data_IF_482028183653
#
_entry.id   IF_482028183653
#
_cell.length_a   1.000
_cell.length_b   1.000
_cell.length_c   1.000
_cell.angle_alpha   90.00
_cell.angle_beta   90.00
_cell.angle_gamma   90.00
#
_symmetry.space_group_name_H-M   'P 1'
#
loop_
_entity.id
_entity.type
_entity.pdbx_description
1 polymer ?
#
# COMPACT_ATOMS: atom_id res chain seq x y z
N UNK A 1 5.61 18.39 -23.63
CA UNK A 1 7.04 17.65 -23.17
C UNK A 1 7.92 17.07 -24.07
N UNK A 2 8.91 17.24 -24.45
CA UNK A 2 9.73 15.87 -25.48
C UNK A 2 9.59 14.53 -24.63
N UNK A 3 9.81 13.87 -25.65
CA UNK A 3 9.96 12.32 -26.00
C UNK A 3 10.77 11.88 -24.46
N UNK A 4 10.68 10.97 -23.90
CA UNK A 4 11.63 10.47 -22.86
C UNK A 4 11.84 9.15 -23.13
N UNK A 5 12.94 8.83 -23.39
CA UNK A 5 13.28 7.00 -23.02
C UNK A 5 14.25 6.92 -22.64
N UNK A 6 14.35 5.58 -21.58
CA UNK A 6 14.26 5.23 -20.47
C UNK A 6 15.20 3.37 -20.69
N UNK A 7 16.38 3.57 -20.78
CA UNK A 7 17.56 2.35 -21.09
C UNK A 7 17.42 1.90 -19.62
N UNK A 8 17.41 0.60 -19.13
CA UNK A 8 17.89 0.05 -18.13
C UNK A 8 18.68 -1.40 -18.60
N UNK A 9 19.01 -1.65 -17.82
CA UNK A 9 20.38 -2.78 -17.68
C UNK A 9 19.17 -4.35 -17.59
N UNK A 10 18.19 -4.45 -16.80
CA UNK A 10 17.01 -5.21 -16.38
C UNK A 10 15.86 -4.68 -15.74
N UNK A 11 14.89 -5.55 -15.90
CA UNK A 11 13.84 -4.66 -15.62
C UNK A 11 12.49 -6.11 -15.51
N UNK A 12 11.35 -5.39 -14.62
CA UNK A 12 10.42 -6.47 -14.23
C UNK A 12 9.36 -5.62 -15.40
N UNK A 13 8.64 -6.05 -15.72
CA UNK A 13 7.66 -5.88 -17.14
C UNK A 13 5.96 -6.20 -16.45
N UNK A 14 5.52 -6.18 -14.26
CA UNK A 14 4.96 -6.59 -14.08
C UNK A 14 4.34 -7.69 -14.03
N UNK A 15 5.15 -8.93 -14.79
CA UNK A 15 5.02 -10.35 -14.26
C UNK A 15 5.99 -10.94 -14.30
N UNK A 16 7.22 -10.72 -15.19
CA UNK A 16 8.24 -11.54 -14.86
C UNK A 16 9.47 -10.50 -15.04
N UNK A 17 10.62 -10.94 -14.37
CA UNK A 17 12.45 -10.32 -14.76
C UNK A 17 12.75 -10.45 -15.43
N UNK A 18 13.28 -9.37 -16.37
CA UNK A 18 13.88 -9.73 -17.50
C UNK A 18 15.34 -9.55 -17.13
N UNK A 19 16.26 -10.11 -18.23
CA UNK A 19 18.09 -9.72 -17.09
C UNK A 19 18.88 -9.35 -18.84
N UNK A 20 18.03 -9.15 -19.82
CA UNK A 20 18.52 -8.62 -20.76
C UNK A 20 18.13 -6.95 -20.95
N UNK A 21 18.82 -5.88 -21.58
CA UNK A 21 18.56 -4.42 -21.47
C UNK A 21 17.32 -4.12 -22.37
N UNK A 22 16.84 -3.09 -21.97
CA UNK A 22 15.03 -2.60 -22.63
C UNK A 22 15.72 -1.36 -22.63
N UNK A 23 14.73 -0.96 -23.94
CA UNK A 23 14.76 0.52 -24.26
C UNK A 23 13.28 1.08 -23.98
N UNK A 24 12.33 1.73 -23.02
CA UNK A 24 11.31 1.86 -23.00
C UNK A 24 10.99 3.44 -23.59
N UNK A 25 10.09 4.15 -24.33
CA UNK A 25 9.87 5.35 -24.81
C UNK A 25 8.80 5.44 -24.45
N UNK A 26 8.57 6.87 -24.29
CA UNK A 26 7.20 7.48 -23.19
C UNK A 26 6.88 9.08 -23.95
N UNK A 27 6.09 8.73 -24.73
CA UNK A 27 5.54 10.20 -25.05
C UNK A 27 4.41 10.70 -24.16
N UNK A 28 4.18 11.92 -23.76
CA UNK A 28 3.01 12.21 -22.60
C UNK A 28 3.00 11.38 -21.87
N UNK A 29 2.14 10.60 -21.63
CA UNK A 29 1.92 9.92 -20.12
C UNK A 29 1.69 8.50 -20.74
N UNK A 30 1.94 7.99 -21.65
CA UNK A 30 1.94 6.81 -22.07
C UNK A 30 3.23 6.14 -23.31
N UNK A 31 3.39 4.84 -22.63
CA UNK A 31 4.39 4.01 -22.78
C UNK A 31 3.78 3.79 -25.00
N UNK A 32 5.00 4.21 -25.58
CA UNK A 32 4.69 4.34 -27.21
C UNK A 32 5.42 2.90 -27.65
N UNK A 33 6.83 2.64 -27.08
CA UNK A 33 7.72 1.72 -27.38
C UNK A 33 8.32 0.96 -26.43
N UNK A 34 8.37 -0.34 -26.68
CA UNK A 34 9.41 -1.11 -25.67
C UNK A 34 10.27 -1.87 -26.47
N UNK A 35 11.68 -1.83 -26.42
CA UNK A 35 12.61 -2.09 -27.30
C UNK A 35 13.81 -3.19 -26.92
N UNK A 36 13.66 -4.31 -27.29
CA UNK A 36 15.15 -5.15 -27.13
C UNK A 36 16.56 -4.66 -26.73
N UNK A 37 17.15 -4.45 -25.96
CA UNK A 37 18.51 -3.99 -25.66
C UNK A 37 18.25 -2.44 -25.70
N UNK A 38 19.76 -1.86 -25.34
CA UNK A 38 19.88 -0.16 -25.43
C UNK A 38 19.98 0.26 -27.05
N UNK A 39 18.77 0.81 -27.46
CA UNK A 39 19.14 2.22 -28.52
C UNK A 39 18.65 3.39 -28.21
N UNK A 40 19.70 4.00 -29.17
CA UNK A 40 19.50 5.68 -29.00
C UNK A 40 17.89 5.85 -29.92
N UNK A 41 17.24 6.60 -29.11
CA UNK A 41 15.74 7.38 -29.69
C UNK A 41 15.86 8.95 -29.81
N UNK A 42 16.48 9.19 -31.14
CA UNK A 42 16.21 10.44 -31.91
C UNK A 42 15.38 11.44 -31.55
N UNK A 43 15.98 12.61 -30.89
CA UNK A 43 14.32 13.14 -30.55
C UNK A 43 13.79 13.26 -29.00
N UNK A 44 15.00 11.90 -28.23
CA UNK A 44 14.10 11.75 -26.69
C UNK A 44 14.93 12.21 -25.79
N UNK A 45 14.16 12.79 -24.61
CA UNK A 45 15.57 12.95 -23.78
C UNK A 45 15.63 11.44 -23.53
N UNK A 46 16.77 11.20 -22.80
CA UNK A 46 17.64 10.04 -22.63
C UNK A 46 17.92 9.77 -20.87
N UNK A 47 17.62 8.56 -20.33
CA UNK A 47 17.87 8.16 -18.89
C UNK A 47 18.29 6.53 -19.56
N UNK A 48 19.43 6.58 -18.55
CA UNK A 48 20.12 4.96 -18.44
C UNK A 48 20.39 4.56 -16.90
N UNK A 49 19.49 3.07 -16.50
CA UNK A 49 19.68 2.70 -14.74
C UNK A 49 19.77 1.63 -15.17
N UNK A 50 19.96 0.93 -13.91
CA UNK A 50 20.53 -0.93 -13.59
C UNK A 50 19.23 -1.57 -13.69
N UNK A 51 18.07 -1.02 -13.08
CA UNK A 51 17.13 -1.54 -13.25
C UNK A 51 15.71 -0.60 -13.37
N UNK A 52 14.66 -1.12 -14.51
CA UNK A 52 13.42 -0.77 -14.38
C UNK A 52 12.03 -1.41 -13.82
N UNK A 53 11.29 -1.00 -13.45
CA UNK A 53 10.09 -1.75 -13.07
C UNK A 53 8.77 -0.53 -13.38
N UNK A 54 7.25 -1.32 -13.12
CA UNK A 54 6.56 -0.61 -13.28
C UNK A 54 6.28 0.41 -11.27
N UNK A 55 5.84 1.67 -11.59
CA UNK A 55 6.04 2.57 -10.61
C UNK A 55 4.86 1.58 -8.89
N UNK A 56 5.94 1.29 -8.45
CA UNK A 56 5.41 0.99 -6.92
C UNK A 56 4.07 1.45 -6.65
N UNK A 57 3.29 0.45 -6.08
CA UNK A 57 1.86 1.06 -5.44
C UNK A 57 2.03 0.54 -3.63
N UNK A 58 1.57 1.38 -2.55
CA UNK A 58 1.53 1.32 -1.33
C UNK A 58 0.18 1.05 -1.06
N UNK A 59 -0.31 0.03 -0.78
CA UNK A 59 -1.64 -0.29 -0.40
C UNK A 59 -2.19 0.26 0.36
N UNK A 60 -1.52 0.28 1.65
CA UNK A 60 -1.95 0.54 2.88
C UNK A 60 -1.27 1.67 3.77
N UNK A 61 -1.75 2.96 3.32
CA UNK A 61 -1.21 4.10 4.55
C UNK A 61 -2.24 5.20 4.83
N UNK A 62 -1.58 5.70 6.18
CA UNK A 62 -2.45 7.11 6.51
C UNK A 62 -1.28 8.21 5.95
N UNK A 63 -1.66 8.93 5.13
CA UNK A 63 -0.97 10.06 4.49
C UNK A 63 -0.66 11.41 5.70
N UNK A 64 -1.57 11.34 6.41
CA UNK A 64 -1.43 12.98 7.63
C UNK A 64 -0.83 12.27 8.72
N UNK A 65 -0.64 10.88 8.90
CA UNK A 65 0.10 10.93 10.03
C UNK A 65 1.54 10.69 10.02
N UNK A 66 2.69 11.13 10.93
CA UNK A 66 3.66 11.44 10.87
C UNK A 66 4.29 10.15 11.70
N UNK A 67 5.04 9.33 10.29
CA UNK A 67 5.39 7.54 10.95
C UNK A 67 7.06 7.92 11.21
N UNK A 68 7.57 8.87 10.85
CA UNK A 68 9.11 9.56 11.69
C UNK A 68 9.34 9.72 12.64
N UNK A 69 8.07 10.60 13.86
CA UNK A 69 7.96 10.53 15.08
C UNK A 69 7.72 9.47 15.65
N UNK A 70 8.48 8.88 16.53
CA UNK A 70 8.55 7.78 17.39
C UNK A 70 8.33 7.79 19.00
N UNK A 71 8.31 9.40 19.50
CA UNK A 71 7.73 9.29 20.82
C UNK A 71 6.60 9.52 20.38
N UNK A 72 5.72 8.88 21.88
CA UNK A 72 4.38 8.87 21.53
C UNK A 72 4.11 10.02 22.44
N UNK A 73 4.35 10.79 23.07
CA UNK A 73 3.94 11.99 23.40
C UNK A 73 3.29 13.32 22.63
N UNK A 74 4.46 12.71 21.84
CA UNK A 74 4.34 13.83 20.67
C UNK A 74 3.86 13.55 19.58
N UNK A 75 3.64 12.09 19.14
CA UNK A 75 2.82 11.89 18.37
C UNK A 75 1.23 12.04 18.54
N UNK A 76 0.98 12.02 20.37
CA UNK A 76 -0.52 12.32 21.02
C UNK A 76 -0.80 13.64 20.44
N UNK A 77 0.39 14.77 21.14
CA UNK A 77 0.55 16.18 20.61
C UNK A 77 0.04 16.66 19.51
N UNK A 78 0.59 15.92 18.45
CA UNK A 78 0.44 15.99 16.96
C UNK A 78 -0.83 15.77 16.27
N UNK A 79 -1.68 14.90 17.08
CA UNK A 79 -3.30 14.82 16.62
C UNK A 79 -4.20 15.97 16.91
N UNK A 80 -3.38 16.83 18.28
CA UNK A 80 -4.29 18.00 17.82
C UNK A 80 -3.55 19.18 17.48
N UNK A 81 -3.08 19.14 16.76
CA UNK A 81 -2.39 20.15 16.12
C UNK A 81 -3.12 20.43 14.39
N UNK A 82 -3.79 20.21 14.50
CA UNK A 82 -5.32 20.11 13.46
C UNK A 82 -4.60 19.84 11.89
N UNK A 83 -5.79 20.42 11.02
CA UNK A 83 -6.00 20.22 9.61
C UNK A 83 -4.54 20.50 8.93
N UNK A 84 -4.16 21.88 8.79
CA UNK A 84 -2.73 22.13 8.33
C UNK A 84 -1.51 21.43 8.93
N UNK A 85 -1.73 21.06 9.90
CA UNK A 85 -0.12 20.66 9.93
C UNK A 85 -0.31 18.83 9.47
N UNK A 86 -1.30 18.88 9.42
CA UNK A 86 -2.13 16.91 8.80
C UNK A 86 -1.37 17.42 7.50
N UNK A 87 -1.75 18.34 6.59
CA UNK A 87 -1.55 18.29 5.41
C UNK A 87 -0.26 18.65 5.02
N UNK A 88 0.28 19.39 5.70
CA UNK A 88 1.74 19.53 5.54
C UNK A 88 2.61 18.27 5.74
N UNK A 89 2.15 17.76 6.88
CA UNK A 89 3.07 16.40 6.97
C UNK A 89 2.36 15.19 5.35
N UNK A 90 1.84 15.48 5.09
CA UNK A 90 0.62 14.69 4.09
C UNK A 90 1.77 14.95 2.53
N UNK A 91 1.95 16.29 2.43
CA UNK A 91 2.65 16.46 0.93
C UNK A 91 4.30 16.20 1.68
N UNK A 92 4.72 16.14 2.27
CA UNK A 92 6.04 16.18 2.92
C UNK A 92 6.22 14.16 3.02
N UNK A 93 5.21 13.04 3.15
CA UNK A 93 4.59 11.74 2.94
C UNK A 93 4.68 11.70 1.08
N UNK A 94 4.19 12.34 0.37
CA UNK A 94 3.88 12.26 -0.68
C UNK A 94 5.66 12.11 -1.61
N UNK A 95 6.22 13.22 -1.22
CA UNK A 95 7.54 13.61 -1.34
C UNK A 95 8.09 12.13 -1.09
N UNK A 96 8.37 12.02 -0.02
CA UNK A 96 9.31 10.71 0.42
C UNK A 96 8.26 9.00 -0.26
N UNK A 97 7.66 9.15 -0.78
CA UNK A 97 6.50 8.11 -1.15
C UNK A 97 7.24 8.29 -2.64
N UNK A 98 7.19 8.91 -3.29
CA UNK A 98 8.11 9.35 -4.80
C UNK A 98 9.60 9.08 -4.64
N UNK A 99 10.46 9.60 -3.87
CA UNK A 99 11.54 8.99 -3.59
C UNK A 99 12.06 7.93 -3.84
N UNK A 100 11.10 6.74 -3.09
CA UNK A 100 10.83 5.49 -2.93
C UNK A 100 10.34 4.79 -4.18
N UNK A 101 10.10 4.93 -4.99
CA UNK A 101 9.33 4.96 -6.44
C UNK A 101 8.14 4.45 -6.37
N UNK A 102 7.81 4.84 -5.19
CA UNK A 102 5.88 4.61 -5.36
C UNK A 102 5.65 5.84 -6.08
N UNK A 103 4.74 5.08 -6.93
CA UNK A 103 3.22 6.24 -8.19
C UNK A 103 1.91 6.02 -7.70
N UNK A 104 1.43 5.32 -6.83
CA UNK A 104 0.32 5.14 -6.75
C UNK A 104 0.19 4.74 -4.84
N UNK A 105 -0.40 5.52 -3.99
CA UNK A 105 -0.62 4.82 -3.47
C UNK A 105 -1.96 5.10 -2.83
N UNK A 106 -2.61 3.91 -2.10
CA UNK A 106 -3.97 4.11 -1.13
C UNK A 106 -3.99 4.78 0.58
N UNK A 107 -4.35 5.59 0.24
CA UNK A 107 -4.72 6.21 1.84
C UNK A 107 -6.37 5.57 2.13
N UNK A 108 -5.97 4.92 3.43
CA UNK A 108 -7.07 4.25 4.18
C UNK A 108 -7.71 4.92 4.78
N UNK A 109 -7.84 6.53 5.07
CA UNK A 109 -8.92 7.34 5.68
C UNK A 109 -8.11 8.00 6.70
N UNK A 110 -8.63 9.37 6.54
CA UNK A 110 -8.36 10.19 7.71
C UNK A 110 -10.25 10.98 7.54
N UNK A 111 -10.45 11.81 9.08
CA UNK A 111 -11.93 12.44 8.74
C UNK A 111 -11.48 13.53 9.10
N UNK A 112 -10.57 14.68 7.95
CA UNK A 112 -9.96 15.68 8.49
C UNK A 112 -10.14 16.35 7.05
N UNK A 113 -10.44 15.62 6.25
CA UNK A 113 -10.10 15.37 4.53
C UNK A 113 -9.00 15.54 3.96
N UNK A 114 -7.80 15.15 4.57
CA UNK A 114 -6.37 15.02 4.48
C UNK A 114 -6.51 14.20 2.80
N UNK A 115 -6.98 13.63 2.90
CA UNK A 115 -6.71 12.51 1.78
C UNK A 115 -6.98 13.12 0.52
N UNK A 116 -8.61 13.23 0.23
CA UNK A 116 -9.18 13.89 -0.78
C UNK A 116 -8.39 15.58 -1.37
N UNK A 117 -7.71 16.01 -0.23
CA UNK A 117 -6.91 17.06 -0.49
C UNK A 117 -5.90 16.94 -1.14
N UNK A 118 -5.01 16.03 -0.79
CA UNK A 118 -3.52 15.51 -1.01
C UNK A 118 -4.19 14.88 -2.49
N UNK A 119 -5.31 14.21 -2.42
CA UNK A 119 -5.14 13.35 -4.37
C UNK A 119 -6.01 14.63 -5.25
N UNK A 120 -5.97 15.75 -4.62
CA UNK A 120 -6.70 16.82 -5.74
C UNK A 120 -4.94 17.57 -6.23
N UNK A 121 -4.33 18.34 -4.71
CA UNK A 121 -2.79 18.58 -5.06
C UNK A 121 -1.96 17.72 -5.99
N UNK A 122 -2.21 16.51 -5.49
CA UNK A 122 -1.25 15.52 -6.59
C UNK A 122 -1.39 15.61 -7.90
N UNK A 123 -2.83 15.66 -8.33
CA UNK A 123 -2.75 15.38 -9.38
C UNK A 123 -2.55 16.57 -10.74
N UNK A 124 -1.91 15.25 -11.85
CA UNK A 124 -1.22 16.40 -12.65
C UNK A 124 0.10 16.82 -12.42
N UNK A 125 0.66 16.21 -11.42
CA UNK A 125 1.84 16.62 -10.95
C UNK A 125 3.00 15.46 -11.15
N UNK A 126 4.68 15.17 -10.94
CA UNK A 126 5.07 13.99 -10.34
C UNK A 126 5.16 13.59 -9.06
N UNK A 127 3.99 13.55 -8.17
CA UNK A 127 3.32 13.04 -6.98
C UNK A 127 3.20 12.39 -7.29
N UNK A 128 3.03 10.62 -6.41
CA UNK A 128 2.48 9.52 -6.44
C UNK A 128 0.83 9.95 -6.45
N UNK A 129 0.32 9.28 -6.66
CA UNK A 129 -1.29 9.37 -7.27
C UNK A 129 -1.81 8.84 -5.91
N UNK A 130 -2.73 9.67 -5.67
CA UNK A 130 -3.69 9.12 -3.95
C UNK A 130 -5.16 8.36 -4.58
N UNK A 131 -5.38 6.90 -4.21
CA UNK A 131 -6.24 6.85 -3.83
C UNK A 131 -7.00 6.44 -2.18
N UNK A 132 -7.93 7.72 -2.35
CA UNK A 132 -8.52 8.09 -1.22
C UNK A 132 -9.91 7.07 -0.95
N UNK A 133 -9.76 6.51 0.56
CA UNK A 133 -10.53 5.93 1.08
C UNK A 133 -12.08 6.67 2.02
N UNK A 134 -11.68 8.02 1.97
CA UNK A 134 -12.06 9.14 2.26
C UNK A 134 -12.27 8.99 4.09
N UNK A 135 -13.29 8.97 4.77
CA UNK A 135 -13.25 8.87 5.95
C UNK A 135 -13.82 7.49 6.36
N UNK A 136 -13.33 6.45 7.17
CA UNK A 136 -13.79 5.19 7.50
C UNK A 136 -14.99 5.13 7.83
N UNK A 137 -15.85 3.85 8.50
CA UNK A 137 -17.34 3.79 8.96
C UNK A 137 -16.30 2.68 10.15
N UNK A 138 -16.70 2.91 11.52
CA UNK A 138 -16.85 2.27 12.54
C UNK A 138 -17.71 1.73 13.55
N UNK A 139 -18.26 1.37 14.19
CA UNK A 139 -19.04 1.21 15.38
C UNK A 139 -19.13 1.93 16.25
N UNK A 140 -20.07 2.81 16.99
CA UNK A 140 -19.54 4.27 18.29
C UNK A 140 -19.02 3.18 19.45
N UNK A 141 -18.21 4.18 20.22
CA UNK A 141 -17.44 3.42 21.19
C UNK A 141 -16.45 2.27 20.84
N UNK A 142 -16.60 2.11 19.71
CA UNK A 142 -15.23 0.79 18.83
C UNK A 142 -13.92 1.70 18.69
N UNK A 143 -12.69 0.83 18.07
CA UNK A 143 -11.58 1.27 17.90
C UNK A 143 -11.90 2.22 16.31
N UNK A 144 -11.30 2.96 16.15
CA UNK A 144 -10.68 3.79 14.81
C UNK A 144 -11.13 5.08 14.94
N UNK A 145 -11.43 5.95 16.15
CA UNK A 145 -12.28 7.12 16.55
C UNK A 145 -10.78 8.11 15.72
N UNK A 146 -9.94 7.89 15.54
CA UNK A 146 -9.30 9.10 15.07
C UNK A 146 -8.98 9.33 12.81
N UNK A 147 -9.52 8.38 13.00
CA UNK A 147 -9.90 8.24 11.47
C UNK A 147 -11.09 8.07 10.80
N UNK A 148 -12.39 7.31 11.43
CA UNK A 148 -13.63 6.84 11.01
C UNK A 148 -14.76 7.73 11.59
N UNK A 149 -15.78 7.46 10.92
CA UNK A 149 -17.13 8.04 11.39
C UNK A 149 -17.92 7.12 12.24
N UNK A 150 -18.79 7.31 13.25
CA UNK A 150 -19.65 6.59 13.97
C UNK A 150 -20.76 6.07 13.26
N UNK A 151 -21.31 4.80 13.29
CA UNK A 151 -22.56 4.39 13.01
C UNK A 151 -23.13 3.68 14.53
N UNK A 152 -24.13 3.76 14.67
CA UNK A 152 -24.89 2.80 16.20
C UNK A 152 -25.68 1.44 15.31
N UNK A 153 -26.16 1.31 14.09
CA UNK A 153 -26.89 0.18 13.80
C UNK A 153 -26.54 0.15 12.23
N UNK A 154 -27.53 -0.80 12.04
CA UNK A 154 -27.73 -1.61 10.31
C UNK A 154 -27.50 -0.37 9.46
N UNK A 155 -28.77 0.11 9.95
CA UNK A 155 -29.38 0.90 8.93
C UNK A 155 -28.63 2.41 8.75
N UNK A 156 -27.81 2.97 10.06
CA UNK A 156 -27.10 4.52 9.79
C UNK A 156 -25.79 3.61 9.41
N UNK A 157 -25.65 2.54 9.59
CA UNK A 157 -23.92 1.64 8.46
C UNK A 157 -24.23 2.18 7.12
N UNK A 158 -25.09 1.29 6.42
CA UNK A 158 -25.38 1.21 4.89
C UNK A 158 -25.71 2.89 4.61
N UNK A 159 -26.46 3.69 5.02
CA UNK A 159 -26.53 5.23 4.84
C UNK A 159 -25.83 5.80 4.63
N UNK A 160 -24.70 5.70 6.13
CA UNK A 160 -23.11 6.22 5.93
C UNK A 160 -21.94 5.86 4.80
N UNK A 161 -22.58 4.11 4.50
CA UNK A 161 -21.52 4.22 3.17
C UNK A 161 -22.12 5.00 1.65
N UNK A 162 -23.30 5.08 1.54
CA UNK A 162 -24.13 5.62 0.53
C UNK A 162 -23.62 7.18 0.15
N UNK A 163 -22.79 7.56 1.45
CA UNK A 163 -22.63 8.87 1.53
C UNK A 163 -21.16 8.97 1.14
N UNK A 164 -20.48 7.83 0.56
CA UNK A 164 -18.56 8.05 0.29
C UNK A 164 -18.62 8.16 -1.40
N UNK A 165 -19.59 8.83 -1.89
CA UNK A 165 -19.69 9.08 -2.94
C UNK A 165 -18.82 9.98 -3.94
N UNK A 166 -17.56 10.63 -2.87
CA UNK A 166 -16.19 11.40 -3.37
C UNK A 166 -14.71 10.17 -2.95
N UNK A 167 -15.26 9.11 -2.47
CA UNK A 167 -14.08 8.46 -1.92
C UNK A 167 -14.12 7.40 -3.08
N UNK A 168 -12.60 6.77 -3.26
CA UNK A 168 -12.29 6.05 -4.32
C UNK A 168 -12.20 4.23 -3.78
N UNK A 169 -12.33 4.20 -2.05
CA UNK A 169 -12.49 3.16 -1.58
C UNK A 169 -13.54 3.00 -0.60
N UNK A 170 -14.27 2.35 -0.53
CA UNK A 170 -14.63 2.16 1.31
C UNK A 170 -14.35 1.52 2.31
N UNK A 171 -13.62 2.50 3.37
CA UNK A 171 -13.11 1.60 4.73
C UNK A 171 -13.92 1.81 5.55
N UNK A 172 -13.98 0.06 6.14
CA UNK A 172 -14.53 0.02 6.97
C UNK A 172 -13.40 -1.14 8.51
N UNK A 173 -13.65 -0.66 9.56
CA UNK A 173 -13.23 -0.84 10.72
C UNK A 173 -14.08 -2.03 11.13
N UNK A 174 -13.53 -3.16 11.32
CA UNK A 174 -14.25 -4.41 11.11
C UNK A 174 -13.92 -4.71 12.60
N UNK A 175 -12.72 -4.99 12.93
CA UNK A 175 -12.06 -5.15 14.39
C UNK A 175 -11.36 -4.34 15.17
N UNK A 176 -11.11 -4.17 16.32
CA UNK A 176 -10.34 -3.53 17.13
C UNK A 176 -8.72 -4.33 16.70
N UNK A 177 -7.36 -3.56 17.40
CA UNK A 177 -6.06 -3.65 16.78
C UNK A 177 -5.57 -4.93 17.79
N UNK A 178 -4.68 -5.19 17.41
CA UNK A 178 -3.40 -6.33 18.09
C UNK A 178 -3.62 -5.61 19.45
N UNK A 179 -4.14 -5.97 20.51
CA UNK A 179 -3.41 -5.62 21.79
C UNK A 179 -1.97 -6.44 22.10
N UNK A 180 -0.64 -5.68 22.20
CA UNK A 180 0.36 -6.35 22.40
C UNK A 180 0.91 -7.24 23.90
N UNK A 181 0.36 -6.35 24.36
CA UNK A 181 0.38 -7.19 25.42
C UNK A 181 0.07 -8.27 25.98
N UNK A 182 -1.74 -8.84 25.51
CA UNK A 182 -2.03 -10.26 25.23
C UNK A 182 -1.99 -10.76 24.16
N UNK A 183 -0.91 -10.36 22.91
CA UNK A 183 -0.70 -10.58 21.85
C UNK A 183 -2.52 -11.49 21.04
N UNK A 184 -3.18 -10.38 20.95
CA UNK A 184 -4.86 -10.42 21.01
C UNK A 184 -5.24 -9.69 19.94
N UNK A 185 -6.10 -10.10 19.66
CA UNK A 185 -7.41 -8.94 18.59
C UNK A 185 -8.19 -8.58 19.98
N UNK A 186 -7.92 -6.92 19.81
CA UNK A 186 -8.58 -6.00 21.25
C UNK A 186 -10.24 -6.03 20.45
N UNK A 187 -11.15 -6.60 21.08
CA UNK A 187 -12.42 -6.85 21.34
C UNK A 187 -12.99 -8.35 19.79
N UNK A 188 -14.21 -7.59 20.21
CA UNK A 188 -15.00 -8.68 18.61
C UNK A 188 -15.16 -8.51 17.70
N UNK A 189 -15.87 -8.40 16.58
CA UNK A 189 -16.57 -7.80 15.18
C UNK A 189 -16.86 -6.61 15.59
N UNK A 190 -16.93 -5.70 14.95
CA UNK A 190 -17.39 -4.50 15.16
C UNK A 190 -19.09 -4.28 14.88
N UNK A 191 -19.28 -5.37 13.47
CA UNK A 191 -20.61 -5.74 12.91
C UNK A 191 -20.60 -6.69 12.04
N UNK A 192 -21.92 -7.10 12.17
CA UNK A 192 -22.50 -8.49 12.23
C UNK A 192 -22.45 -8.96 10.70
N UNK A 193 -22.81 -10.57 10.49
CA UNK A 193 -22.86 -10.53 8.85
C UNK A 193 -23.39 -9.27 8.21
N UNK A 194 -24.78 -9.67 8.93
CA UNK A 194 -26.16 -8.97 7.78
C UNK A 194 -25.69 -7.45 7.94
N UNK A 195 -25.12 -7.05 9.04
CA UNK A 195 -24.66 -5.40 8.59
C UNK A 195 -23.56 -4.60 7.86
N UNK A 196 -22.59 -5.84 7.79
CA UNK A 196 -21.88 -5.82 6.81
C UNK A 196 -21.95 -6.00 5.33
N UNK A 197 -23.11 -6.85 5.20
CA UNK A 197 -23.56 -7.14 4.14
C UNK A 197 -23.88 -6.07 3.18
N UNK A 198 -24.94 -5.20 4.15
CA UNK A 198 -25.75 -3.93 4.01
C UNK A 198 -25.00 -3.11 3.11
N UNK A 199 -23.51 -2.74 4.23
CA UNK A 199 -22.64 -1.61 4.01
C UNK A 199 -21.88 -2.37 2.63
N UNK A 200 -21.45 -3.63 1.92
CA UNK A 200 -20.93 -3.98 1.24
C UNK A 200 -21.76 -4.11 -0.14
N UNK A 201 -23.21 -3.76 0.20
CA UNK A 201 -24.22 -3.82 -1.29
C UNK A 201 -24.18 -2.31 -1.40
N UNK A 202 -24.20 -1.53 -0.48
CA UNK A 202 -23.98 -0.01 -0.50
C UNK A 202 -22.82 0.55 -1.30
N UNK A 203 -22.28 -0.22 -1.16
CA UNK A 203 -20.80 0.26 -1.84
C UNK A 203 -20.65 -0.55 -3.02
N UNK A 204 -21.12 -1.43 -3.08
CA UNK A 204 -21.13 -2.08 -4.78
C UNK A 204 -22.37 -1.04 -5.59
N UNK A 205 -23.14 -0.65 -5.09
CA UNK A 205 -24.51 0.50 -5.43
C UNK A 205 -23.85 1.27 -5.79
N UNK A 206 -22.49 2.31 -5.27
CA UNK A 206 -21.89 2.99 -5.87
C UNK A 206 -20.43 3.15 -6.73
N UNK A 207 -20.29 1.56 -7.25
CA UNK A 207 -19.35 1.27 -7.76
C UNK A 207 -18.21 0.97 -7.43
N UNK A 208 -17.54 1.05 -5.70
CA UNK A 208 -16.57 1.28 -5.03
C UNK A 208 -16.43 -0.24 -4.13
N UNK A 209 -14.87 -0.18 -4.67
CA UNK A 209 -14.35 -1.12 -3.64
C UNK A 209 -14.23 -0.87 -2.20
N UNK A 210 -14.40 -2.27 -1.42
CA UNK A 210 -14.45 -2.43 -0.18
C UNK A 210 -12.93 -2.54 0.57
N UNK A 211 -12.97 -2.15 1.71
CA UNK A 211 -11.76 -2.04 2.43
C UNK A 211 -11.72 -2.64 3.72
N UNK A 212 -11.30 -3.52 4.23
CA UNK A 212 -11.53 -3.77 5.61
C UNK A 212 -10.56 -3.80 6.55
N UNK A 213 -10.27 -2.91 7.79
CA UNK A 213 -9.46 -3.07 9.22
C UNK A 213 -9.20 -4.18 9.74
N UNK A 214 -9.15 -5.23 9.76
CA UNK A 214 -10.11 -6.62 10.07
C UNK A 214 -8.52 -7.54 10.68
N UNK A 215 -8.62 -8.34 12.18
CA UNK A 215 -8.12 -9.11 12.28
C UNK A 215 -8.75 -10.39 12.88
N UNK A 216 -8.26 -11.48 13.36
CA UNK A 216 -8.61 -12.72 13.93
C UNK A 216 -10.41 -13.13 13.27
N UNK A 217 -10.06 -14.35 13.42
CA UNK A 217 -11.15 -15.22 12.71
C UNK A 217 -11.75 -15.44 12.59
N UNK A 218 -12.72 -14.65 13.51
CA UNK A 218 -14.51 -14.59 13.22
C UNK A 218 -14.41 -13.15 12.49
N UNK A 219 -13.85 -12.15 12.43
CA UNK A 219 -13.84 -11.13 11.73
C UNK A 219 -13.80 -10.70 10.19
N UNK A 220 -13.02 -12.00 10.47
CA UNK A 220 -12.19 -12.20 8.70
C UNK A 220 -13.28 -12.88 8.23
N UNK A 221 -13.73 -13.94 8.78
CA UNK A 221 -15.25 -14.99 8.29
C UNK A 221 -16.09 -14.40 7.91
N UNK A 222 -16.83 -13.22 8.66
CA UNK A 222 -17.42 -12.24 8.74
C UNK A 222 -17.23 -11.59 7.58
N UNK A 223 -16.33 -10.99 6.98
CA UNK A 223 -15.92 -9.87 6.57
C UNK A 223 -15.92 -10.55 4.97
N UNK A 224 -15.37 -11.54 4.78
CA UNK A 224 -14.67 -12.43 3.61
C UNK A 224 -15.89 -13.01 2.77
N UNK A 225 -17.27 -13.90 3.65
CA UNK A 225 -18.30 -14.26 3.43
C UNK A 225 -19.78 -12.85 3.13
N UNK A 226 -19.01 -11.99 3.74
CA UNK A 226 -19.97 -10.25 3.55
C UNK A 226 -19.47 -9.42 2.31
N UNK A 227 -18.48 -10.28 1.27
CA UNK A 227 -18.21 -9.52 -0.14
C UNK A 227 -16.88 -8.44 0.13
N UNK A 228 -16.36 -8.36 1.27
CA UNK A 228 -15.06 -7.54 1.30
C UNK A 228 -14.23 -7.64 0.57
N UNK A 229 -14.05 -6.10 -0.24
CA UNK A 229 -13.07 -6.57 -1.46
C UNK A 229 -11.32 -6.79 -1.03
N UNK A 230 -11.33 -6.24 0.32
CA UNK A 230 -9.42 -6.32 0.62
C UNK A 230 -9.38 -6.45 2.21
N UNK A 231 -8.69 -7.63 2.66
CA UNK A 231 -8.59 -7.37 4.15
C UNK A 231 -7.02 -7.01 4.75
N UNK A 232 -7.61 -5.81 5.24
CA UNK A 232 -6.32 -5.30 6.09
C UNK A 232 -5.19 -5.82 7.39
N UNK A 233 -4.51 -6.20 7.10
CA UNK A 233 -3.41 -6.62 8.17
C UNK A 233 -4.15 -8.47 8.59
N UNK A 234 -5.13 -8.77 8.52
CA UNK A 234 -5.15 -9.78 8.54
C UNK A 234 -4.76 -10.91 9.79
N UNK A 235 -4.14 -10.58 11.20
CA UNK A 235 -3.70 -11.33 11.84
C UNK A 235 -4.74 -12.46 11.98
N UNK A 236 -3.83 -13.78 12.73
CA UNK A 236 -5.01 -14.68 12.98
C UNK A 236 -5.48 -15.37 11.46
N UNK A 237 -5.37 -15.09 10.48
CA UNK A 237 -5.53 -16.01 9.43
C UNK A 237 -5.81 -17.71 9.14
N UNK A 238 -6.31 -18.25 9.03
CA UNK A 238 -6.11 -19.83 8.66
C UNK A 238 -5.96 -20.35 7.58
N UNK A 239 -5.95 -21.57 6.94
CA UNK A 239 -5.79 -21.93 5.70
C UNK A 239 -7.53 -21.99 4.90
N UNK A 240 -8.23 -22.30 5.82
CA UNK A 240 -9.21 -22.32 5.60
C UNK A 240 -10.30 -20.85 5.25
N UNK A 241 -9.43 -19.73 5.55
CA UNK A 241 -9.74 -18.57 5.25
C UNK A 241 -9.44 -18.04 4.01
N UNK A 242 -8.15 -18.48 3.84
CA UNK A 242 -7.19 -17.95 2.69
C UNK A 242 -7.75 -18.90 1.60
N UNK A 243 -8.49 -19.95 1.95
CA UNK A 243 -8.76 -20.59 0.54
C UNK A 243 -10.23 -19.86 0.21
N UNK A 244 -11.06 -19.32 1.01
CA UNK A 244 -12.36 -18.92 0.84
C UNK A 244 -12.05 -17.03 0.23
N UNK A 245 -10.68 -16.89 0.74
CA UNK A 245 -9.81 -15.44 0.28
C UNK A 245 -10.01 -15.39 -1.50
N UNK A 246 -9.15 -16.67 -1.83
CA UNK A 246 -8.67 -17.04 -3.07
C UNK A 246 -10.10 -16.77 -3.77
N UNK A 247 -10.75 -17.97 -3.75
CA UNK A 247 -11.72 -18.70 -4.05
C UNK A 247 -13.02 -17.23 -4.68
N UNK A 248 -12.80 -16.10 -3.33
CA UNK A 248 -14.08 -15.53 -3.31
C UNK A 248 -13.34 -13.64 -4.10
N UNK A 249 -11.69 -13.95 -4.69
CA UNK A 249 -11.23 -12.85 -4.76
C UNK A 249 -11.11 -11.81 -4.18
N UNK A 250 -10.65 -11.82 -2.24
CA UNK A 250 -10.93 -11.18 -1.63
C UNK A 250 -9.14 -10.60 -1.62
N UNK A 251 -8.51 -9.74 -1.46
CA UNK A 251 -7.22 -9.56 -1.14
C UNK A 251 -7.15 -9.28 -0.02
N UNK A 252 -5.53 -9.41 -0.05
CA UNK A 252 -5.32 -9.55 1.18
C UNK A 252 -3.77 -8.44 1.31
N UNK A 253 -3.78 -7.28 2.55
CA UNK A 253 -2.52 -6.25 2.67
C UNK A 253 -2.25 -6.86 4.01
N UNK A 254 -1.13 -7.32 3.88
CA UNK A 254 -0.70 -8.16 5.03
C UNK A 254 0.22 -7.28 6.48
N UNK A 255 0.38 -5.96 6.16
CA UNK A 255 1.09 -5.12 6.73
C UNK A 255 2.02 -5.77 7.85
N UNK A 256 3.07 -5.85 7.75
CA UNK A 256 3.73 -6.70 8.23
C UNK A 256 4.63 -6.16 9.73
N UNK A 257 5.43 -4.31 9.28
CA UNK A 257 6.18 -3.46 9.80
C UNK A 257 5.52 -3.48 11.40
N UNK A 258 4.30 -2.82 11.44
CA UNK A 258 4.06 -2.38 12.73
C UNK A 258 3.90 -3.13 13.72
N UNK A 259 3.53 -4.18 13.96
CA UNK A 259 3.76 -5.81 15.03
C UNK A 259 5.59 -5.89 14.49
N UNK A 260 5.98 -6.31 13.79
CA UNK A 260 7.53 -6.61 13.73
C UNK A 260 7.76 -5.49 14.41
N UNK A 261 7.78 -3.54 13.90
CA UNK A 261 8.32 -2.64 14.58
C UNK A 261 8.26 -2.89 16.54
N UNK A 262 7.17 -3.28 16.35
CA UNK A 262 7.01 -3.12 17.77
C UNK A 262 7.48 -4.32 18.79
N UNK A 263 7.74 -5.83 18.37
CA UNK A 263 8.32 -6.73 19.19
C UNK A 263 10.09 -6.06 19.15
N UNK A 264 10.45 -5.47 18.18
CA UNK A 264 11.54 -4.84 18.04
C UNK A 264 12.00 -3.85 19.17
N UNK A 265 10.66 -2.82 19.20
CA UNK A 265 10.94 -1.94 19.83
C UNK A 265 9.91 -2.10 21.24
N UNK A 266 10.29 -2.88 22.39
CA UNK A 266 9.10 -3.11 23.22
C UNK A 266 8.72 -2.32 23.93
N UNK A 267 9.67 -1.49 23.98
CA UNK A 267 9.92 -0.12 25.28
C UNK A 267 8.94 0.69 25.05
N UNK A 268 8.87 1.35 23.63
CA UNK A 268 8.07 2.22 22.89
C UNK A 268 6.50 2.03 23.16
N UNK A 269 6.49 0.51 23.42
CA UNK A 269 4.98 0.31 23.67
C UNK A 269 4.59 -0.37 25.48
N UNK A 270 5.46 0.04 26.52
CA UNK A 270 5.41 -0.87 27.46
C UNK A 270 5.18 -2.41 27.37
N UNK A 271 5.73 -2.71 26.14
CA UNK A 271 5.23 -4.45 26.27
C UNK A 271 6.52 -5.37 26.87
N UNK A 272 6.06 -6.27 27.37
CA UNK A 272 6.48 -6.99 28.28
C UNK A 272 7.23 -8.32 28.02
N UNK A 273 8.07 -8.98 28.44
CA UNK A 273 8.59 -10.28 27.97
C UNK A 273 7.30 -11.34 27.20
N UNK A 274 6.35 -11.72 27.91
CA UNK A 274 5.39 -12.12 27.18
C UNK A 274 4.63 -11.58 26.28
N UNK A 275 4.80 -10.38 26.13
CA UNK A 275 3.96 -9.65 24.77
C UNK A 275 5.11 -10.01 23.96
N UNK A 276 6.21 -9.31 23.95
CA UNK A 276 7.16 -9.93 22.89
C UNK A 276 7.31 -11.29 22.13
N UNK A 277 7.26 -12.38 23.27
CA UNK A 277 7.05 -13.57 22.68
C UNK A 277 5.99 -13.86 21.94
N UNK A 278 4.84 -13.23 22.53
CA UNK A 278 3.27 -13.05 22.02
C UNK A 278 3.50 -12.86 20.95
N UNK A 279 4.15 -11.49 20.42
CA UNK A 279 4.01 -10.65 18.92
C UNK A 279 4.98 -12.01 18.07
N UNK A 280 6.24 -12.87 18.73
CA UNK A 280 6.83 -13.22 17.60
C UNK A 280 6.04 -14.45 17.18
N UNK A 281 5.45 -15.32 17.44
CA UNK A 281 4.13 -16.25 17.50
C UNK A 281 3.13 -15.87 16.77
N UNK A 282 2.54 -14.63 16.40
CA UNK A 282 1.93 -14.08 15.76
C UNK A 282 2.20 -14.00 13.96
N UNK A 283 3.89 -13.31 14.59
CA UNK A 283 4.27 -12.68 13.09
C UNK A 283 5.27 -14.52 12.77
N UNK A 284 5.27 -15.35 13.16
CA UNK A 284 5.57 -16.53 12.59
C UNK A 284 4.60 -17.14 12.23
N UNK A 285 3.18 -17.27 12.56
CA UNK A 285 1.91 -17.28 12.03
C UNK A 285 1.67 -16.88 10.74
N UNK A 286 1.84 -15.31 11.05
CA UNK A 286 1.96 -14.39 9.74
C UNK A 286 2.36 -14.97 8.39
N UNK A 287 3.68 -15.39 8.20
CA UNK A 287 4.77 -15.85 7.65
C UNK A 287 4.32 -17.05 7.42
N UNK A 288 3.96 -18.23 7.98
CA UNK A 288 3.36 -19.34 7.50
C UNK A 288 2.44 -18.81 6.27
N UNK A 289 1.24 -18.19 6.71
CA UNK A 289 0.05 -17.72 6.21
C UNK A 289 0.24 -16.71 4.67
N UNK A 290 1.58 -16.19 4.94
CA UNK A 290 1.70 -15.08 3.68
C UNK A 290 2.18 -16.45 2.43
N UNK A 291 3.00 -17.54 2.50
CA UNK A 291 3.73 -18.21 2.02
C UNK A 291 2.13 -19.20 1.29
N UNK A 292 1.45 -19.91 2.18
CA UNK A 292 0.32 -20.44 1.98
C UNK A 292 -0.83 -19.28 0.98
N UNK A 293 -1.34 -18.40 1.41
CA UNK A 293 -1.85 -17.60 0.48
C UNK A 293 -1.50 -17.47 -0.98
N UNK A 294 0.27 -17.48 -1.02
CA UNK A 294 0.89 -17.34 -2.35
C UNK A 294 0.28 -18.01 -2.97
N UNK A 295 0.89 -19.68 -2.37
CA UNK A 295 0.31 -21.16 -2.94
C UNK A 295 -1.01 -21.09 -3.39
N UNK A 296 -2.10 -20.69 -2.84
CA UNK A 296 -3.51 -20.62 -2.99
C UNK A 296 -4.03 -19.53 -3.86
N UNK A 297 -2.91 -18.52 -4.45
CA UNK A 297 -3.48 -18.24 -5.50
C UNK A 297 -4.14 -16.78 -5.10
N UNK A 298 -4.41 -16.36 -3.84
CA UNK A 298 -4.94 -15.08 -2.24
C UNK A 298 -3.90 -13.86 -3.09
N UNK A 299 -4.72 -13.37 -3.70
CA UNK A 299 -3.91 -11.75 -4.12
C UNK A 299 -3.71 -10.77 -3.57
N UNK A 300 -2.39 -11.20 -3.04
CA UNK A 300 -1.42 -10.30 -2.14
C UNK A 300 -1.03 -8.94 -2.46
N UNK A 301 -1.28 -8.11 -1.75
CA UNK A 301 -1.26 -6.37 -2.02
C UNK A 301 0.02 -6.24 -1.12
N UNK A 302 0.92 -5.38 -1.23
CA UNK A 302 2.06 -5.34 -0.54
C UNK A 302 1.43 -3.60 -0.14
N UNK A 303 1.36 -3.33 1.40
CA UNK A 303 1.26 -2.08 1.94
C UNK A 303 1.79 -2.50 3.61
N UNK A 304 2.28 -1.01 3.71
CA UNK A 304 2.87 -0.85 5.28
C UNK A 304 1.90 -0.41 6.37
N UNK A 305 0.86 0.18 6.20
CA UNK A 305 0.50 0.94 7.13
C UNK A 305 1.39 1.99 7.25
N UNK A 306 1.83 2.64 6.29
CA UNK A 306 2.69 4.21 6.57
C UNK A 306 2.44 4.63 7.57
N UNK A 307 2.47 5.66 8.15
CA UNK A 307 2.36 6.46 9.43
C UNK A 307 1.87 5.44 10.69
N UNK A 308 1.76 4.62 10.66
CA UNK A 308 1.52 4.15 12.34
C UNK A 308 3.39 3.87 12.74
N UNK A 309 2.73 3.86 14.21
CA UNK A 309 4.18 4.05 15.01
C UNK A 309 4.99 2.96 14.50
N UNK A 310 6.22 3.51 14.43
CA UNK A 310 7.58 2.78 13.32
C UNK A 310 7.72 2.23 12.28
N UNK A 311 6.40 3.05 11.36
CA UNK A 311 6.38 2.80 9.88
C UNK A 311 6.50 4.05 8.88
N UNK A 312 7.70 4.30 8.56
CA UNK A 312 8.08 5.68 7.48
C UNK A 312 7.40 5.19 6.25
N UNK A 313 6.39 6.57 5.59
CA UNK A 313 6.23 6.49 4.47
C UNK A 313 7.68 5.82 3.25
N UNK A 314 7.28 5.39 2.60
CA UNK A 314 8.38 4.61 1.25
C UNK A 314 9.00 3.94 2.05
N UNK A 315 9.79 3.76 3.07
CA UNK A 315 10.55 2.89 3.88
C UNK A 315 9.90 1.77 4.28
N UNK A 316 8.80 2.14 4.97
CA UNK A 316 8.19 1.23 5.25
C UNK A 316 7.12 -0.21 4.15
N UNK A 317 7.09 0.39 2.82
CA UNK A 317 7.01 -0.45 2.05
C UNK A 317 7.91 -1.62 1.48
N UNK A 318 8.98 -0.96 1.52
CA UNK A 318 10.43 -2.06 1.27
C UNK A 318 10.57 -2.99 2.17
N UNK A 319 10.41 -2.58 3.52
CA UNK A 319 10.37 -3.64 4.98
C UNK A 319 9.70 -4.60 4.67
N UNK A 320 8.22 -4.17 4.28
CA UNK A 320 6.76 -5.27 3.71
C UNK A 320 8.12 -6.09 3.03
N UNK A 321 8.32 -5.45 1.32
CA UNK A 321 8.85 -6.31 0.32
C UNK A 321 9.95 -6.89 0.96
N UNK A 322 10.91 -6.81 2.01
CA UNK A 322 12.17 -7.90 2.97
C UNK A 322 11.36 -9.12 3.55
N UNK A 323 10.03 -8.27 4.47
CA UNK A 323 9.38 -9.61 4.81
C UNK A 323 8.89 -10.60 4.04
N UNK A 324 8.63 -10.37 2.85
CA UNK A 324 7.40 -11.13 1.81
C UNK A 324 9.30 -12.07 1.30
N UNK A 325 10.18 -11.79 1.52
CA UNK A 325 12.04 -12.08 0.29
C UNK A 325 11.78 -13.31 1.96
N UNK A 326 11.95 -12.47 3.13
CA UNK A 326 12.62 -13.81 4.37
C UNK A 326 11.43 -14.95 4.51
N UNK A 327 10.34 -14.60 4.04
CA UNK A 327 9.62 -15.51 4.30
C UNK A 327 9.51 -16.65 2.92
N UNK A 328 9.68 -16.48 2.37
CA UNK A 328 10.52 -17.12 0.89
C UNK A 328 9.72 -17.03 -0.51
N UNK A 329 9.16 -15.71 -0.64
CA UNK A 329 8.44 -15.40 -1.81
C UNK A 329 9.03 -15.05 -2.95
N UNK A 330 8.77 -15.89 -4.32
CA UNK A 330 9.34 -15.40 -5.19
C UNK A 330 9.23 -13.69 -5.35
N UNK A 331 10.49 -13.51 -6.16
CA UNK A 331 10.92 -12.47 -6.67
C UNK A 331 9.92 -11.35 -7.32
N UNK A 332 9.69 -12.40 -8.47
CA UNK A 332 8.39 -11.58 -9.18
C UNK A 332 6.73 -11.27 -8.58
N UNK A 333 6.53 -12.21 -7.58
CA UNK A 333 5.67 -12.12 -6.92
C UNK A 333 5.80 -11.10 -5.71
N UNK A 334 6.67 -11.03 -5.44
CA UNK A 334 7.06 -9.58 -4.79
C UNK A 334 7.03 -8.47 -4.97
N UNK A 335 7.46 -7.82 -6.19
CA UNK A 335 7.30 -7.17 -6.92
C UNK A 335 6.22 -7.12 -7.63
N UNK A 336 5.02 -7.67 -7.95
CA UNK A 336 3.88 -8.05 -8.97
C UNK A 336 3.13 -7.72 -7.59
N UNK A 337 3.14 -7.78 -5.94
CA UNK A 337 2.17 -7.38 -5.08
C UNK A 337 2.29 -6.00 -5.03
N UNK A 338 3.37 -5.44 -5.28
CA UNK A 338 3.59 -3.81 -5.11
C UNK A 338 3.89 -3.32 -6.51
N UNK A 339 2.91 -3.95 -7.40
CA UNK A 339 3.18 -3.22 -9.01
C UNK A 339 1.78 -3.30 -9.29
N UNK A 340 1.78 -4.40 -10.47
CA UNK A 340 0.48 -4.91 -11.43
C UNK A 340 -0.40 -5.25 -10.39
N UNK A 341 -0.44 -6.29 -9.65
CA UNK A 341 -1.58 -7.00 -8.30
C UNK A 341 -2.43 -5.92 -7.82
N UNK A 342 -2.10 -4.86 -6.87
CA UNK A 342 -3.53 -3.88 -6.49
C UNK A 342 -3.70 -3.39 -7.84
N UNK A 343 -3.17 -2.70 -8.60
CA UNK A 343 -3.75 -2.38 -9.81
C UNK A 343 -4.97 -2.88 -10.25
N UNK A 344 -4.49 -4.38 -11.11
CA UNK A 344 -5.74 -4.98 -11.17
C UNK A 344 -6.72 -5.20 -10.31
N UNK A 345 -6.65 -5.92 -8.58
CA UNK A 345 -7.38 -5.78 -8.26
C UNK A 345 -8.26 -4.21 -7.69
N UNK A 346 -8.04 -3.12 -8.31
CA UNK A 346 -8.69 -1.93 -8.05
C UNK A 346 -9.29 -1.71 -9.72
N UNK A 347 -9.18 -2.71 -10.36
CA UNK A 347 -8.89 -2.07 -11.71
C UNK A 347 -8.65 -0.62 -12.40
N UNK A 348 -7.55 -0.70 -12.21
CA UNK A 348 -6.81 0.07 -12.67
C UNK A 348 -6.06 0.19 -13.96
N UNK A 349 -5.78 0.66 -14.71
CA UNK A 349 -4.51 0.60 -15.94
C UNK A 349 -2.99 0.99 -15.29
N UNK A 350 -2.23 0.50 -15.95
CA UNK A 350 -0.96 0.27 -15.55
C UNK A 350 -0.34 -1.09 -14.67
N UNK A 351 0.38 -0.68 -13.88
CA UNK A 351 1.39 -1.71 -13.94
C UNK A 351 1.66 -2.54 -14.07
N UNK A 352 2.08 -2.30 -15.51
CA UNK A 352 2.92 -3.41 -16.92
C UNK A 352 3.86 -2.36 -17.60
N UNK A 353 4.88 -2.44 -17.85
CA UNK A 353 5.89 -2.10 -19.16
C UNK A 353 5.28 -2.64 -20.34
N UNK A 354 4.96 -2.26 -20.93
CA UNK A 354 3.88 -2.69 -22.57
C UNK A 354 3.39 -1.62 -23.66
N UNK A 355 3.41 -1.45 -24.36
CA UNK A 355 3.26 -0.39 -25.34
C UNK A 355 1.72 -0.27 -25.25
N UNK A 356 1.01 1.19 -25.07
CA UNK A 356 -0.28 2.02 -25.11
C UNK A 356 -0.43 1.79 -23.42
N UNK A 357 0.12 1.17 -22.13
CA UNK A 357 -0.01 1.17 -20.64
C UNK A 357 0.63 2.81 -20.35
N UNK A 358 -0.05 3.04 -19.36
CA UNK A 358 0.25 4.33 -18.02
C UNK A 358 1.65 4.72 -18.58
N UNK A 359 2.52 5.39 -18.61
CA UNK A 359 3.66 6.03 -18.13
C UNK A 359 4.09 6.16 -16.66
N UNK A 360 4.00 5.18 -15.46
CA UNK A 360 4.16 5.30 -14.43
C UNK A 360 4.97 3.79 -14.10
N UNK A 361 6.29 4.44 -13.63
CA UNK A 361 7.33 3.91 -13.81
C UNK A 361 8.67 3.62 -12.57
N UNK A 362 9.02 2.77 -11.81
CA UNK A 362 10.50 3.44 -10.98
C UNK A 362 11.55 2.64 -11.36
N UNK A 363 12.70 3.68 -11.36
CA UNK A 363 13.91 3.53 -11.68
C UNK A 363 15.15 3.47 -10.64
N UNK A 364 15.39 2.59 -10.96
CA UNK A 364 16.70 1.60 -9.84
C UNK A 364 18.29 1.90 -9.71
N UNK A 365 19.35 1.78 -9.82
CA UNK A 365 20.80 2.16 -9.62
C UNK A 365 21.09 0.58 -10.01
N UNK A 366 20.47 -0.35 -9.37
CA UNK A 366 20.75 -1.86 -9.71
C UNK A 366 19.37 -2.66 -8.95
N UNK A 367 19.49 -4.03 -9.80
CA UNK A 367 18.62 -5.00 -9.80
C UNK A 367 18.31 -5.53 -8.25
N UNK A 368 17.16 -5.74 -7.74
CA UNK A 368 16.68 -6.11 -6.81
C UNK A 368 17.29 -7.81 -6.29
N UNK A 369 17.72 -8.36 -7.69
CA UNK A 369 17.91 -9.39 -7.29
C UNK A 369 19.50 -9.84 -6.75
N UNK A 370 20.21 -8.83 -6.67
CA UNK A 370 21.86 -8.26 -5.88
C UNK A 370 21.26 -8.21 -4.38
N UNK A 371 19.88 -7.43 -3.68
CA UNK A 371 19.60 -7.16 -3.03
C UNK A 371 17.99 -6.68 -3.09
N UNK A 372 16.70 -6.64 -2.13
CA UNK A 372 15.81 -6.06 -2.18
C UNK A 372 16.01 -4.78 -1.79
N UNK A 373 17.21 -4.32 -0.61
CA UNK A 373 17.60 -3.31 -0.39
C UNK A 373 18.07 -2.02 -1.69
N UNK A 374 18.10 -2.26 -2.87
CA UNK A 374 18.29 -1.50 -4.36
C UNK A 374 17.14 -0.81 -4.63
N UNK A 375 15.78 -1.27 -3.85
CA UNK A 375 14.84 -0.84 -4.01
C UNK A 375 14.50 0.59 -3.23
N UNK A 376 15.10 0.41 -2.31
CA UNK A 376 14.88 1.80 -1.01
C UNK A 376 14.95 3.04 -1.78
N UNK A 377 15.28 3.47 -2.59
CA UNK A 377 15.51 5.15 -3.62
C UNK A 377 15.62 4.91 -4.58
N UNK A 378 14.63 5.57 -5.44
CA UNK A 378 14.67 5.32 -6.79
C UNK A 378 15.87 6.82 -7.16
N UNK A 379 16.25 6.32 -8.75
CA UNK A 379 16.69 7.29 -9.44
C UNK A 379 16.01 8.57 -10.19
N UNK A 380 15.09 7.33 -10.53
CA UNK A 380 14.14 8.56 -10.86
C UNK A 380 13.04 7.71 -10.85
N UNK A 381 11.57 8.38 -10.86
CA UNK A 381 10.01 7.88 -10.85
C UNK A 381 9.50 9.08 -12.19
N UNK A 382 8.84 8.17 -12.37
CA UNK A 382 7.45 8.30 -13.30
C UNK A 382 6.57 8.21 -13.02
N UNK A 383 5.45 9.59 -12.80
CA UNK A 383 4.25 9.80 -12.62
C UNK A 383 2.99 10.45 -13.73
N UNK A 384 2.56 9.32 -14.50
CA UNK A 384 1.58 9.73 -15.70
C UNK A 384 2.81 10.43 -17.37
N UNK A 385 3.67 10.12 -17.04
CA UNK A 385 4.57 10.38 -17.98
C UNK A 385 5.49 11.78 -17.38
N UNK A 386 5.70 12.47 -16.11
CA UNK A 386 6.25 13.37 -15.81
C UNK A 386 7.04 12.86 -14.85
N UNK A 387 8.36 13.44 -15.69
CA UNK A 387 9.69 12.68 -14.82
C UNK A 387 10.17 13.62 -13.52
N UNK A 388 10.25 12.74 -12.66
CA UNK A 388 11.40 13.70 -11.16
C UNK A 388 12.52 12.32 -11.26
N UNK A 389 13.38 12.82 -11.00
CA UNK A 389 14.92 12.47 -10.81
C UNK A 389 15.52 12.76 -9.47
N UNK A 390 16.47 12.08 -8.67
CA UNK A 390 16.74 12.23 -7.78
C UNK A 390 18.35 13.16 -7.91
N UNK A 391 18.72 13.89 -6.82
CA UNK A 391 19.41 15.34 -7.17
C UNK A 391 20.79 14.61 -7.09
N UNK A 392 21.37 13.45 -6.95
CA UNK A 392 22.48 12.74 -6.85
C UNK A 392 22.91 12.13 -8.40
N UNK A 393 21.11 12.07 -9.18
CA UNK A 393 21.57 11.32 -10.72
C UNK A 393 21.88 12.02 -11.56
N UNK A 394 21.95 13.36 -11.62
CA UNK A 394 22.05 14.42 -12.51
C UNK A 394 23.21 14.63 -12.46
N UNK A 395 24.26 13.82 -11.71
CA UNK A 395 25.78 13.66 -11.85
C UNK A 395 26.38 12.73 -12.67
N UNK A 396 25.80 11.54 -13.00
CA UNK A 396 26.28 10.40 -13.78
C UNK A 396 25.35 10.79 -15.41
N UNK A 397 24.90 11.59 -15.80
CA UNK A 397 24.46 11.48 -17.08
C UNK A 397 25.37 12.66 -17.64
N UNK A 398 26.32 13.49 -16.93
CA UNK A 398 27.31 14.00 -17.49
C UNK A 398 28.75 13.84 -17.66
N UNK A 399 29.15 12.24 -17.32
CA UNK A 399 29.67 11.52 -17.66
C UNK A 399 30.15 10.69 -18.06
#
# INVERSE_FOLDING_TARGET
MNMLSIQADSWFDGDAIHHQPVTVVIDAATITAVHNGRIAVPGSDSLHVGFLSPGLVESHAHLFLDGHEFDTAKRQAYMEAGREAFLATGRKNLERLRASGITLVRDCGDKWGINHALRTEAAGTALPVVRSAGVAVRRKGRYGSFFAEEVVDATTAAACVRTRTDSDDVKIVMTGIIDFAAAAVKGGPQFSFDELSAMTAAAKELGKPTVAHCSGREGIDIAVRAGIGSIEHGFFLDAELLERMATGGTAWTPTWIPVAWVRDNPAACAVGADGVAGLGRILDQHRANLIEAHRRGTVILAGSDAGSLGVRHGDGLHDDLAAYADAGLPMASILASATSAPRRAWGLAGGRIAVGQPADLAAFAASPLTGLGQLRRAVATVVGGRLWQAQSASRLAAA
#
